data_IF_685663226024
#
_entry.id   IF_685663226024
#
_cell.length_a   1.000
_cell.length_b   1.000
_cell.length_c   1.000
_cell.angle_alpha   90.00
_cell.angle_beta   90.00
_cell.angle_gamma   90.00
#
_symmetry.space_group_name_H-M   'P 1'
#
loop_
_entity.id
_entity.type
_entity.pdbx_description
1 polymer ?
#
# COMPACT_ATOMS: atom_id res chain seq x y z
N UNK A 1 3.96 9.86 -22.82
CA UNK A 1 5.04 9.32 -22.08
C UNK A 1 4.33 8.56 -21.50
N UNK A 2 4.66 7.38 -21.42
CA UNK A 2 4.70 5.90 -20.75
C UNK A 2 5.09 5.97 -19.50
N UNK A 3 4.28 5.88 -18.30
CA UNK A 3 4.33 5.91 -16.72
C UNK A 3 5.95 4.81 -16.09
N UNK A 4 6.43 5.17 -15.31
CA UNK A 4 7.16 4.21 -14.94
C UNK A 4 7.79 4.17 -13.63
N UNK A 5 7.18 3.11 -12.97
CA UNK A 5 7.40 2.53 -11.58
C UNK A 5 8.45 1.79 -11.34
N UNK A 6 9.13 2.40 -10.32
CA UNK A 6 10.49 2.11 -9.72
C UNK A 6 10.33 1.09 -8.42
N UNK A 7 10.34 -0.04 -8.13
CA UNK A 7 10.40 -0.94 -7.16
C UNK A 7 11.58 -1.15 -6.24
N UNK A 8 11.60 -0.47 -4.97
CA UNK A 8 13.37 -0.79 -4.27
C UNK A 8 12.67 -2.05 -3.08
N UNK A 9 13.51 -3.01 -3.89
CA UNK A 9 13.47 -4.64 -3.41
C UNK A 9 14.93 -4.61 -2.98
N UNK A 10 15.92 -4.05 -1.60
CA UNK A 10 17.29 -4.75 -1.66
C UNK A 10 17.09 -5.84 -0.78
N UNK A 11 16.02 -6.39 -0.24
CA UNK A 11 16.39 -7.61 0.52
C UNK A 11 15.02 -8.59 0.09
N UNK A 12 14.58 -8.47 -0.93
CA UNK A 12 14.00 -9.26 -1.80
C UNK A 12 13.72 -10.45 -1.58
N UNK A 13 13.03 -11.27 -0.72
CA UNK A 13 12.67 -12.54 -0.47
C UNK A 13 12.11 -13.53 -1.75
N UNK A 14 13.06 -14.69 -1.76
CA UNK A 14 12.35 -15.69 -3.19
C UNK A 14 10.77 -15.40 -3.51
N UNK A 15 9.83 -15.46 -2.33
CA UNK A 15 8.50 -15.85 -2.61
C UNK A 15 7.80 -14.42 -2.86
N UNK A 16 8.41 -13.17 -3.01
CA UNK A 16 7.54 -11.85 -3.55
C UNK A 16 6.96 -11.93 -4.31
N UNK A 17 7.67 -12.41 -5.82
CA UNK A 17 7.01 -12.41 -6.95
C UNK A 17 5.68 -13.48 -6.65
N UNK A 18 6.02 -14.29 -6.55
CA UNK A 18 4.65 -15.68 -6.01
C UNK A 18 3.27 -14.43 -4.98
N UNK A 19 3.51 -14.17 -4.00
CA UNK A 19 2.68 -13.59 -3.37
C UNK A 19 2.48 -12.41 -3.85
N UNK A 20 2.96 -11.25 -4.58
CA UNK A 20 2.29 -10.48 -5.09
C UNK A 20 2.20 -10.43 -6.64
N UNK A 21 2.17 -11.45 -7.11
CA UNK A 21 1.60 -11.50 -8.45
C UNK A 21 0.73 -10.68 -9.30
N UNK A 22 -0.01 -11.00 -8.51
CA UNK A 22 -1.56 -10.02 -9.05
C UNK A 22 -1.22 -8.76 -9.48
N UNK A 23 -0.65 -7.99 -8.31
CA UNK A 23 -0.11 -6.83 -8.04
C UNK A 23 0.87 -6.16 -9.26
N UNK A 24 2.20 -7.25 -9.48
CA UNK A 24 3.25 -6.82 -10.06
C UNK A 24 2.60 -7.04 -11.56
N UNK A 25 1.51 -8.06 -12.39
CA UNK A 25 1.08 -7.87 -13.28
C UNK A 25 0.21 -7.13 -13.54
N UNK A 26 -0.55 -6.05 -12.85
CA UNK A 26 -1.28 -5.17 -12.51
C UNK A 26 -0.69 -3.76 -12.75
N UNK A 27 0.32 -3.55 -12.09
CA UNK A 27 1.55 -2.30 -12.63
C UNK A 27 2.57 -2.77 -13.77
N UNK A 28 2.45 -4.03 -14.19
CA UNK A 28 2.95 -3.99 -15.73
C UNK A 28 2.56 -4.00 -16.85
N UNK A 29 1.15 -4.23 -17.14
CA UNK A 29 -0.51 -3.94 -17.46
C UNK A 29 -0.08 -2.32 -17.87
N UNK A 30 0.03 -1.11 -16.71
CA UNK A 30 0.15 0.28 -16.74
C UNK A 30 0.92 0.73 -16.87
N UNK A 31 2.53 0.17 -16.75
CA UNK A 31 3.87 1.77 -16.37
C UNK A 31 5.05 0.50 -16.71
N UNK A 32 5.90 1.19 -17.36
CA UNK A 32 6.97 0.78 -17.25
C UNK A 32 7.55 -0.31 -16.40
N UNK A 33 7.04 -0.80 -15.51
CA UNK A 33 8.06 -1.93 -14.07
C UNK A 33 9.46 -1.79 -14.44
N UNK A 34 10.26 -1.13 -13.60
CA UNK A 34 11.50 -1.05 -12.86
C UNK A 34 11.84 -1.54 -11.44
N UNK A 35 12.72 -2.67 -10.94
CA UNK A 35 13.58 -3.32 -9.84
C UNK A 35 15.16 -2.89 -9.21
N UNK A 36 14.64 -2.05 -8.70
CA UNK A 36 16.60 -2.11 -7.99
C UNK A 36 16.51 -3.03 -7.28
N UNK A 37 17.63 -4.30 -7.05
CA UNK A 37 17.34 -5.16 -5.70
C UNK A 37 19.01 -4.73 -4.91
N UNK A 38 19.52 -3.26 -5.16
CA UNK A 38 21.06 -3.19 -4.84
C UNK A 38 21.07 -1.61 -4.41
N UNK A 39 21.55 -0.97 -3.58
CA UNK A 39 21.50 0.59 -3.34
C UNK A 39 21.80 1.51 -4.09
N UNK A 40 22.84 0.94 -4.77
CA UNK A 40 23.64 1.65 -6.08
C UNK A 40 22.62 1.62 -7.02
N UNK A 41 22.00 0.43 -7.80
CA UNK A 41 20.89 0.71 -8.92
C UNK A 41 19.42 1.43 -8.18
N UNK A 42 19.42 1.18 -7.19
CA UNK A 42 18.37 2.38 -6.21
C UNK A 42 18.35 3.74 -6.76
N UNK A 43 19.80 4.44 -6.58
CA UNK A 43 19.94 5.42 -6.48
C UNK A 43 20.18 6.03 -7.63
N UNK A 44 20.74 5.13 -8.70
CA UNK A 44 20.89 4.99 -10.23
C UNK A 44 19.72 5.26 -10.97
N UNK A 45 18.58 4.21 -10.69
CA UNK A 45 17.42 4.56 -11.25
C UNK A 45 16.26 5.53 -10.40
N UNK A 46 16.81 6.29 -9.79
CA UNK A 46 15.84 7.19 -8.70
C UNK A 46 16.67 8.76 -9.70
N UNK A 47 17.65 8.53 -10.05
CA UNK A 47 18.70 10.06 -10.51
C UNK A 47 17.78 10.05 -12.41
N UNK A 48 17.35 8.70 -12.65
CA UNK A 48 17.04 8.79 -14.23
C UNK A 48 15.77 9.85 -14.94
N UNK A 49 16.22 10.48 -15.88
CA UNK A 49 15.38 11.38 -16.09
C UNK A 49 14.25 10.22 -17.35
N UNK A 50 13.06 10.98 -17.38
CA UNK A 50 12.07 11.15 -16.61
C UNK A 50 11.74 10.47 -15.21
N UNK A 51 12.02 11.21 -13.89
CA UNK A 51 11.55 10.76 -12.72
C UNK A 51 10.62 9.58 -12.62
N UNK A 52 10.78 8.84 -11.80
CA UNK A 52 9.43 7.53 -11.90
C UNK A 52 8.07 8.31 -11.16
N UNK A 53 7.18 8.00 -11.64
CA UNK A 53 5.38 7.99 -11.77
C UNK A 53 5.83 8.11 -10.21
N UNK A 54 5.65 6.28 -9.58
CA UNK A 54 5.97 6.07 -8.44
C UNK A 54 7.05 5.18 -8.28
N UNK A 55 7.70 5.25 -6.73
CA UNK A 55 8.40 4.63 -6.27
C UNK A 55 7.95 3.45 -4.98
N UNK A 56 7.95 2.00 -5.03
CA UNK A 56 7.72 1.65 -4.08
C UNK A 56 8.65 1.23 -3.22
N UNK A 57 8.30 1.26 -2.20
CA UNK A 57 9.13 0.44 -1.16
C UNK A 57 8.87 -1.02 -0.55
N UNK A 58 9.60 -2.00 -0.79
CA UNK A 58 8.62 -3.32 -0.77
C UNK A 58 9.47 -4.29 0.59
N UNK A 59 10.53 -3.90 0.92
CA UNK A 59 10.76 -4.48 1.91
C UNK A 59 11.28 -3.24 3.13
N UNK A 60 12.03 -3.69 4.01
CA UNK A 60 12.58 -3.39 5.14
C UNK A 60 14.20 -2.76 5.30
N UNK A 61 14.40 -3.17 4.04
CA UNK A 61 15.80 -2.79 4.35
C UNK A 61 16.51 -1.74 4.43
N UNK A 62 15.51 -0.32 3.56
CA UNK A 62 15.79 1.12 4.08
C UNK A 62 15.88 1.39 5.53
N UNK A 63 14.98 0.89 6.40
CA UNK A 63 15.45 1.19 7.91
C UNK A 63 16.49 0.93 8.28
N UNK A 64 17.69 -0.04 7.53
CA UNK A 64 18.76 0.23 8.22
C UNK A 64 20.01 0.99 8.07
N UNK A 65 20.40 0.89 9.12
CA UNK A 65 21.91 1.88 8.78
C UNK A 65 22.53 2.06 7.60
N UNK A 66 23.37 1.09 7.09
CA UNK A 66 23.95 1.05 5.88
C UNK A 66 23.01 1.21 4.57
N UNK A 67 21.54 1.21 4.18
CA UNK A 67 21.13 1.83 3.27
C UNK A 67 20.34 3.05 3.51
N UNK A 68 20.69 3.61 4.37
CA UNK A 68 20.60 5.33 4.98
C UNK A 68 20.52 6.22 3.45
N UNK A 69 21.22 6.16 2.74
CA UNK A 69 21.71 6.91 1.35
C UNK A 69 20.46 6.75 0.77
N UNK A 70 20.25 4.97 0.49
CA UNK A 70 18.97 5.01 -0.45
C UNK A 70 17.73 5.72 -0.06
N UNK A 71 17.49 5.79 1.41
CA UNK A 71 16.39 6.28 2.11
C UNK A 71 16.54 7.67 1.99
N UNK A 72 17.82 8.37 2.42
CA UNK A 72 17.76 9.77 1.69
C UNK A 72 17.47 10.09 0.44
N UNK A 73 17.56 9.49 -0.68
CA UNK A 73 17.78 9.84 -1.98
C UNK A 73 16.26 9.27 -2.43
N UNK A 74 15.32 8.59 -1.79
CA UNK A 74 14.07 8.34 -2.08
C UNK A 74 12.95 9.86 -1.25
N UNK A 75 13.87 10.25 -0.35
CA UNK A 75 13.52 11.35 0.90
C UNK A 75 13.01 12.65 -0.03
N UNK A 76 14.31 12.78 -1.10
CA UNK A 76 14.29 13.34 -1.76
C UNK A 76 13.52 13.69 -3.14
N UNK A 77 13.44 12.64 -3.66
CA UNK A 77 12.82 12.66 -4.46
C UNK A 77 10.68 12.91 -4.16
N UNK A 78 10.95 12.46 -3.04
CA UNK A 78 9.67 12.53 -2.26
C UNK A 78 9.28 14.08 -2.41
N UNK A 79 10.42 14.55 -1.63
CA UNK A 79 10.10 15.80 -1.60
C UNK A 79 9.93 17.07 -2.69
N UNK A 80 10.45 16.68 -3.18
CA UNK A 80 10.77 17.15 -5.29
C UNK A 80 9.12 16.89 -5.72
N UNK A 81 8.21 16.41 -5.31
CA UNK A 81 6.75 16.10 -5.76
C UNK A 81 6.32 14.27 -6.31
N UNK A 82 7.30 13.35 -6.06
CA UNK A 82 7.55 12.28 -6.23
C UNK A 82 6.40 11.51 -4.73
N UNK A 83 5.65 10.00 -5.56
CA UNK A 83 5.10 9.33 -4.57
C UNK A 83 6.06 8.22 -3.90
N UNK A 84 6.12 8.18 -3.10
CA UNK A 84 7.09 6.40 -2.62
C UNK A 84 5.90 5.80 -1.72
N UNK A 85 5.70 4.68 -2.05
CA UNK A 85 4.51 3.61 -0.94
C UNK A 85 5.41 2.49 -0.61
N UNK A 86 5.29 2.43 0.87
CA UNK A 86 5.89 1.13 1.79
C UNK A 86 4.71 0.00 1.81
N UNK A 87 5.13 -0.93 0.79
CA UNK A 87 4.04 -1.93 0.82
C UNK A 87 5.02 -3.35 0.85
N UNK A 88 4.18 -4.51 0.91
CA UNK A 88 4.95 -5.25 0.32
C UNK A 88 5.42 -6.61 1.81
N UNK A 89 6.68 -6.70 1.49
CA UNK A 89 7.32 -7.46 2.66
C UNK A 89 7.69 -6.47 3.66
N UNK A 90 7.90 -5.00 3.58
CA UNK A 90 8.06 -4.28 4.68
C UNK A 90 7.14 -4.34 5.85
N UNK A 91 5.99 -4.20 6.17
CA UNK A 91 5.33 -4.46 7.00
C UNK A 91 5.23 -5.89 8.18
N UNK A 92 5.89 -6.79 7.05
CA UNK A 92 6.52 -8.26 7.67
C UNK A 92 7.25 -8.36 8.35
N UNK A 93 8.27 -7.86 7.80
CA UNK A 93 9.98 -7.86 8.22
C UNK A 93 10.10 -6.75 9.57
N UNK A 94 9.89 -5.74 9.03
CA UNK A 94 10.17 -4.02 10.35
C UNK A 94 10.16 -5.00 11.35
N UNK A 95 10.91 -4.51 12.46
CA UNK A 95 10.95 -4.31 13.81
C UNK A 95 10.28 -2.98 14.38
N UNK A 96 9.50 -3.15 15.19
CA UNK A 96 8.62 -2.04 15.45
C UNK A 96 8.75 -1.30 16.20
N UNK A 97 10.15 -1.43 16.99
CA UNK A 97 10.98 0.08 17.29
C UNK A 97 11.44 0.73 15.96
N UNK A 98 11.70 0.47 14.84
CA UNK A 98 12.35 0.62 13.69
C UNK A 98 11.29 1.83 12.82
N UNK A 99 9.82 1.95 13.27
CA UNK A 99 9.21 2.83 11.81
C UNK A 99 9.23 3.77 12.70
N UNK A 100 9.46 4.70 14.18
CA UNK A 100 9.32 5.53 14.08
C UNK A 100 10.45 6.03 13.93
N UNK A 101 11.57 5.85 13.78
CA UNK A 101 12.68 6.58 13.52
C UNK A 101 12.67 6.60 11.87
N UNK A 102 12.41 5.52 11.18
CA UNK A 102 11.87 5.52 9.95
C UNK A 102 10.95 6.79 9.14
N UNK A 103 9.81 7.06 9.68
CA UNK A 103 9.12 7.59 9.61
C UNK A 103 9.32 9.37 9.63
N UNK A 104 9.95 9.45 11.20
CA UNK A 104 10.40 10.70 11.51
C UNK A 104 11.28 11.53 10.51
N UNK A 105 11.94 10.38 9.80
CA UNK A 105 13.23 11.31 8.74
C UNK A 105 12.50 11.60 7.69
N UNK A 106 10.94 11.51 7.54
CA UNK A 106 10.07 12.12 6.73
C UNK A 106 9.31 13.07 7.36
N UNK A 107 9.58 13.56 8.26
CA UNK A 107 8.94 14.55 9.34
C UNK A 107 7.63 14.12 9.69
N UNK A 108 7.05 12.42 9.80
CA UNK A 108 5.72 12.21 10.32
C UNK A 108 6.09 11.70 11.44
N UNK A 109 5.12 11.68 12.24
CA UNK A 109 5.20 11.36 13.78
C UNK A 109 4.98 9.74 14.09
N UNK A 110 4.38 8.92 12.31
CA UNK A 110 3.87 7.58 12.94
C UNK A 110 5.27 6.63 13.12
N UNK A 111 4.14 5.84 14.25
CA UNK A 111 5.13 4.77 15.16
C UNK A 111 4.31 3.33 14.94
N UNK A 112 4.86 2.49 15.64
CA UNK A 112 4.19 0.70 15.14
C UNK A 112 2.80 0.96 16.03
N UNK A 113 1.67 0.61 15.47
CA UNK A 113 0.40 0.22 15.79
C UNK A 113 0.29 -1.29 16.03
N UNK A 114 -0.99 -1.60 16.25
CA UNK A 114 -1.84 -2.97 16.09
C UNK A 114 -1.39 -3.90 15.15
N UNK A 115 -1.19 -5.29 15.65
CA UNK A 115 -0.88 -6.28 14.30
C UNK A 115 -2.57 -6.78 14.20
N UNK A 116 -2.82 -7.20 13.17
CA UNK A 116 -4.50 -7.38 13.48
C UNK A 116 -5.27 -7.99 11.85
N UNK A 117 -6.19 -8.68 11.94
CA UNK A 117 -6.68 -9.03 11.21
C UNK A 117 -8.61 -8.06 11.28
N UNK A 118 -8.61 -7.46 10.28
CA UNK A 118 -10.19 -6.67 10.33
C UNK A 118 -10.42 -5.88 9.51
N UNK A 119 -11.60 -5.52 8.76
CA UNK A 119 -12.13 -4.71 7.88
C UNK A 119 -12.05 -3.23 8.02
N UNK A 120 -11.73 -2.71 6.90
CA UNK A 120 -10.93 -0.98 7.25
C UNK A 120 -12.24 -0.76 6.31
N UNK A 121 -12.67 0.50 6.48
CA UNK A 121 -13.84 1.52 5.73
C UNK A 121 -13.06 2.50 4.86
N UNK A 122 -13.53 2.97 3.40
CA UNK A 122 -12.56 4.14 2.79
C UNK A 122 -12.90 5.12 3.43
N UNK A 123 -11.87 6.15 4.20
CA UNK A 123 -12.14 7.64 3.64
C UNK A 123 -12.81 8.47 2.96
N UNK A 124 -14.04 8.55 2.61
CA UNK A 124 -14.06 9.38 1.14
C UNK A 124 -13.41 10.96 1.20
N UNK A 125 -13.52 11.43 2.74
CA UNK A 125 -12.72 12.93 2.69
C UNK A 125 -11.27 12.79 2.83
N UNK A 126 -10.71 11.66 2.73
CA UNK A 126 -9.42 11.50 2.67
C UNK A 126 -8.39 11.14 1.03
N UNK A 127 -9.02 11.07 0.26
CA UNK A 127 -8.87 10.63 -1.05
C UNK A 127 -9.97 11.43 -2.30
N UNK A 128 -9.28 11.64 -3.29
CA UNK A 128 -10.15 12.29 -4.44
C UNK A 128 -11.67 11.69 -4.68
N UNK A 129 -12.75 12.33 -5.85
CA UNK A 129 -13.21 11.67 -5.75
C UNK A 129 -13.34 10.32 -6.51
N UNK A 130 -12.44 10.55 -7.52
CA UNK A 130 -12.11 9.70 -8.58
C UNK A 130 -11.71 7.95 -7.88
N UNK A 131 -10.83 8.37 -6.91
CA UNK A 131 -10.18 7.10 -6.06
C UNK A 131 -11.62 6.27 -4.92
N UNK A 132 -12.30 7.73 -5.07
CA UNK A 132 -13.52 7.18 -3.88
C UNK A 132 -14.60 6.47 -4.29
N UNK A 133 -15.09 6.61 -6.19
CA UNK A 133 -15.62 5.84 -6.68
C UNK A 133 -15.15 4.35 -7.39
N UNK A 134 -13.75 4.41 -7.30
CA UNK A 134 -13.21 3.25 -7.46
C UNK A 134 -12.79 2.43 -6.47
N UNK A 135 -11.97 2.50 -5.29
CA UNK A 135 -11.67 1.63 -4.23
C UNK A 135 -12.60 1.17 -3.75
N UNK A 136 -12.55 0.10 -3.06
CA UNK A 136 -13.16 -0.47 -2.48
C UNK A 136 -13.79 -0.33 -0.88
N UNK A 137 -15.20 -0.03 -1.20
CA UNK A 137 -15.55 1.27 0.25
C UNK A 137 -15.42 0.44 1.42
N UNK A 138 -14.95 -0.94 1.27
CA UNK A 138 -14.70 -2.10 2.79
C UNK A 138 -13.58 -2.62 2.42
N UNK A 139 -13.06 -3.64 2.94
CA UNK A 139 -12.02 -4.85 2.84
C UNK A 139 -11.68 -5.51 3.96
N UNK A 140 -11.74 -6.88 4.23
CA UNK A 140 -10.54 -7.17 5.48
C UNK A 140 -9.11 -7.47 4.54
N UNK A 141 -8.33 -6.74 5.94
CA UNK A 141 -7.13 -7.30 5.36
C UNK A 141 -6.61 -7.76 6.84
N UNK A 142 -5.30 -8.44 6.86
CA UNK A 142 -4.33 -9.02 8.08
C UNK A 142 -3.04 -7.79 7.53
N UNK A 143 -2.97 -7.03 8.17
CA UNK A 143 -1.98 -5.69 8.26
C UNK A 143 -1.52 -5.11 9.54
N UNK A 144 -0.18 -4.60 9.70
CA UNK A 144 0.94 -4.09 10.64
C UNK A 144 0.08 -2.23 10.46
N UNK A 145 -0.69 -2.01 11.79
CA UNK A 145 -1.03 -0.36 11.69
C UNK A 145 -0.08 0.21 11.78
N UNK A 146 -0.02 1.66 11.45
CA UNK A 146 0.75 3.00 12.03
C UNK A 146 -0.28 3.57 12.93
N UNK A 147 0.10 4.24 13.89
CA UNK A 147 0.04 4.84 14.82
C UNK A 147 0.10 6.49 14.38
N UNK A 148 -0.66 7.50 15.36
CA UNK A 148 -0.32 9.02 15.03
C UNK A 148 -0.24 9.48 13.79
N UNK A 149 -1.44 9.07 13.05
CA UNK A 149 -1.52 9.55 11.86
C UNK A 149 -2.89 10.74 11.82
N UNK A 150 -2.25 11.79 10.71
CA UNK A 150 -3.66 12.59 11.08
C UNK A 150 -5.03 12.44 10.05
N UNK A 151 -6.07 12.59 10.69
CA UNK A 151 -7.17 12.10 9.86
C UNK A 151 -7.19 11.72 8.69
N UNK A 152 -7.11 13.27 8.26
CA UNK A 152 -6.63 13.48 6.26
C UNK A 152 -6.27 12.42 6.01
N UNK A 153 -4.95 12.34 6.77
CA UNK A 153 -4.35 11.16 5.92
C UNK A 153 -4.21 9.23 5.38
N UNK A 154 -5.50 9.48 6.56
CA UNK A 154 -6.19 7.56 6.41
C UNK A 154 -7.11 7.52 5.69
N UNK A 155 -6.50 6.83 4.83
CA UNK A 155 -7.25 6.69 3.78
C UNK A 155 -8.44 5.48 3.68
N UNK A 156 -7.95 4.31 4.86
CA UNK A 156 -8.97 3.31 5.07
C UNK A 156 -8.49 3.91 6.37
N UNK A 157 -9.81 3.06 7.57
CA UNK A 157 -9.65 3.17 8.85
C UNK A 157 -10.91 2.19 9.61
N UNK A 158 -10.99 1.97 10.78
CA UNK A 158 -11.49 0.98 11.30
C UNK A 158 -12.91 2.22 11.66
N UNK A 159 -14.29 1.03 11.38
CA UNK A 159 -15.56 2.12 11.94
C UNK A 159 -15.98 1.16 13.08
N UNK A 160 -17.21 1.51 12.98
CA UNK A 160 -17.78 0.77 14.30
C UNK A 160 -18.47 -0.66 14.39
N UNK A 161 -18.62 -1.05 13.07
CA UNK A 161 -18.34 -2.25 12.50
C UNK A 161 -17.15 -3.25 12.52
N UNK A 162 -15.97 -2.49 12.53
CA UNK A 162 -14.92 -3.27 12.72
C UNK A 162 -14.80 -4.54 14.01
N UNK A 163 -13.94 -4.83 13.75
CA UNK A 163 -13.96 -6.36 14.77
C UNK A 163 -12.55 -7.24 14.16
N UNK A 164 -11.93 -7.72 15.03
CA UNK A 164 -10.81 -8.42 15.11
C UNK A 164 -11.28 -9.96 14.73
N UNK A 165 -10.70 -9.61 13.38
CA UNK A 165 -11.15 -11.54 12.89
C UNK A 165 -10.29 -12.42 13.45
N UNK A 166 -10.76 -13.45 14.09
CA UNK A 166 -9.54 -14.74 14.27
C UNK A 166 -10.54 -16.09 14.04
N UNK A 167 -9.30 -17.12 13.92
CA UNK A 167 -10.38 -18.58 13.95
C UNK A 167 -10.03 -18.88 15.46
N UNK A 168 -9.38 -18.41 16.30
CA UNK A 168 -9.22 -18.86 17.42
C UNK A 168 -9.99 -17.97 18.87
N UNK A 169 -10.04 -16.70 18.50
CA UNK A 169 -10.97 -15.94 19.29
C UNK A 169 -12.27 -15.06 18.95
N UNK A 170 -12.98 -14.59 20.02
CA UNK A 170 -14.45 -14.25 19.71
C UNK A 170 -13.85 -12.97 19.01
N UNK A 171 -14.61 -12.62 18.36
CA UNK A 171 -14.67 -11.06 17.67
C UNK A 171 -14.93 -10.08 18.94
N UNK A 172 -14.04 -9.33 18.49
CA UNK A 172 -13.44 -7.80 20.15
C UNK A 172 -13.59 -6.55 18.95
N UNK A 173 -14.28 -5.00 19.40
CA UNK A 173 -14.41 -4.09 18.40
C UNK A 173 -12.63 -3.72 18.64
N UNK A 174 -12.72 -2.93 17.18
CA UNK A 174 -11.21 -2.20 17.11
C UNK A 174 -11.49 -0.93 16.59
N UNK A 175 -11.36 0.45 17.08
CA UNK A 175 -11.67 1.35 16.59
C UNK A 175 -10.56 2.64 17.53
N UNK A 176 -9.08 2.40 17.41
CA UNK A 176 -8.29 2.91 17.90
C UNK A 176 -8.34 4.63 17.02
N UNK A 177 -8.19 5.68 17.65
CA UNK A 177 -8.47 6.83 16.98
C UNK A 177 -6.81 7.66 16.19
N UNK A 178 -7.01 7.36 15.30
CA UNK A 178 -5.35 7.87 14.29
C UNK A 178 -4.57 6.96 14.29
N UNK A 179 -5.48 6.03 13.99
CA UNK A 179 -4.71 4.45 13.59
C UNK A 179 -5.06 3.65 12.76
N UNK A 180 -3.94 3.80 11.56
CA UNK A 180 -4.93 2.89 10.28
C UNK A 180 -4.00 1.81 9.68
N UNK A 181 -3.96 1.18 8.58
CA UNK A 181 -2.92 0.01 7.83
C UNK A 181 -2.63 0.77 6.56
N UNK A 182 -3.90 2.06 6.14
CA UNK A 182 -3.38 2.64 4.81
C UNK A 182 -3.18 4.09 5.03
N UNK A 183 -2.77 4.52 5.18
CA UNK A 183 -2.38 6.51 5.22
C UNK A 183 -1.72 6.51 3.85
N UNK A 184 -1.54 7.79 3.33
CA UNK A 184 -0.73 8.61 2.41
C UNK A 184 -0.95 10.31 2.91
N UNK A 185 0.57 10.27 3.37
CA UNK A 185 0.90 11.33 3.89
C UNK A 185 1.71 12.60 3.21
N UNK A 186 1.35 13.96 2.94
CA UNK A 186 1.70 15.01 2.06
C UNK A 186 3.76 14.69 2.73
N UNK A 187 4.55 14.92 2.24
CA UNK A 187 5.57 15.35 2.68
C UNK A 187 6.93 16.13 1.47
N UNK A 188 7.00 16.98 2.04
CA UNK A 188 7.04 18.44 0.90
C UNK A 188 5.92 18.99 -0.32
N UNK A 189 6.49 18.53 -1.49
CA UNK A 189 5.35 18.66 -2.29
C UNK A 189 5.12 17.16 -3.07
N UNK A 190 5.72 16.24 -2.41
CA UNK A 190 4.95 15.06 -2.75
C UNK A 190 4.39 13.76 -1.90
N UNK A 191 4.53 12.94 -1.65
CA UNK A 191 3.47 12.23 -1.01
C UNK A 191 4.15 10.94 -0.87
N UNK A 192 4.14 10.28 0.22
CA UNK A 192 4.45 8.89 1.16
C UNK A 192 3.31 8.19 1.66
N UNK A 193 3.18 6.76 1.02
CA UNK A 193 2.04 6.11 1.57
C UNK A 193 2.71 4.61 2.06
N UNK A 194 1.98 4.65 3.16
CA UNK A 194 2.01 2.95 3.83
C UNK A 194 0.77 2.20 3.51
N UNK A 195 0.78 0.65 3.36
CA UNK A 195 0.17 -0.51 3.13
C UNK A 195 0.47 -1.55 4.09
N UNK A 196 0.24 -1.33 5.39
CA UNK A 196 0.62 -2.61 6.14
C UNK A 196 0.01 -3.88 6.05
N UNK A 197 -0.57 -4.01 4.92
CA UNK A 197 -1.22 -5.44 4.59
C UNK A 197 -0.09 -6.64 4.53
N UNK A 198 -0.28 -7.99 4.96
CA UNK A 198 1.43 -8.63 5.31
C UNK A 198 0.69 -9.86 4.19
N UNK A 199 -0.41 -9.74 3.78
CA UNK A 199 -1.15 -11.09 2.95
C UNK A 199 -1.51 -10.73 1.11
N UNK A 200 -1.48 -10.03 1.11
CA UNK A 200 -1.18 -9.12 -0.41
C UNK A 200 -2.97 -9.34 -1.05
N UNK A 201 -3.89 -9.05 0.09
CA UNK A 201 -5.06 -8.65 -0.14
C UNK A 201 -5.36 -8.19 -1.94
N UNK A 202 -6.51 -8.19 -2.14
CA UNK A 202 -6.94 -8.06 -3.18
C UNK A 202 -7.33 -6.60 -3.24
N UNK A 203 -7.82 -6.16 -1.98
CA UNK A 203 -8.33 -4.56 -1.79
C UNK A 203 -7.05 -3.62 -1.88
N UNK A 204 -5.81 -4.16 -1.19
CA UNK A 204 -4.31 -3.58 -1.06
C UNK A 204 -3.83 -3.32 -2.43
N UNK A 205 -3.95 -4.22 -3.07
CA UNK A 205 -3.76 -4.15 -4.33
C UNK A 205 -4.23 -2.95 -5.12
N UNK A 206 -5.35 -2.46 -5.10
CA UNK A 206 -6.09 -1.82 -5.92
C UNK A 206 -5.47 -0.49 -5.07
N UNK A 207 -5.78 -0.33 -3.46
CA UNK A 207 -5.05 1.08 -2.91
C UNK A 207 -3.49 1.03 -3.82
N UNK A 208 -2.88 0.42 -3.58
CA UNK A 208 -1.26 0.54 -4.47
C UNK A 208 -1.25 1.06 -5.72
N UNK A 209 -2.29 0.88 -6.93
CA UNK A 209 -2.50 1.17 -7.43
C UNK A 209 -2.95 2.88 -7.97
N UNK A 210 -3.93 2.81 -6.82
CA UNK A 210 -4.38 4.29 -6.62
C UNK A 210 -3.29 5.51 -6.50
N UNK A 211 -2.42 4.98 -5.05
CA UNK A 211 -1.32 5.35 -4.54
C UNK A 211 -0.48 5.63 -5.81
N UNK A 212 0.05 4.89 -6.69
CA UNK A 212 0.29 5.53 -7.84
C UNK A 212 0.00 5.38 -8.80
N UNK A 213 -1.21 6.50 -8.75
CA UNK A 213 -1.78 7.29 -10.05
C UNK A 213 -2.07 6.06 -11.03
N UNK A 214 -2.48 4.88 -10.89
CA UNK A 214 -2.68 4.01 -11.57
C UNK A 214 -3.72 3.50 -11.79
N UNK A 215 -4.76 4.11 -11.29
CA UNK A 215 -6.39 3.43 -10.88
C UNK A 215 -6.86 4.29 -12.06
N UNK A 216 -7.76 3.38 -12.83
CA UNK A 216 -8.62 4.35 -14.19
C UNK A 216 -9.42 4.65 -13.44
N UNK A 217 -10.21 5.36 -13.56
CA UNK A 217 -12.24 6.21 -14.02
C UNK A 217 -12.85 5.26 -14.57
N UNK A 218 -13.85 4.63 -14.38
CA UNK A 218 -14.70 3.41 -14.97
C UNK A 218 -14.65 2.37 -14.79
N UNK A 219 -13.41 2.04 -14.47
CA UNK A 219 -13.70 0.44 -14.02
C UNK A 219 -13.91 0.45 -12.47
N UNK A 220 -14.65 0.19 -12.18
CA UNK A 220 -15.83 -0.62 -10.73
C UNK A 220 -14.36 -1.50 -10.54
N UNK A 221 -13.85 -1.72 -9.19
CA UNK A 221 -13.41 -3.13 -8.57
C UNK A 221 -14.46 -3.63 -8.42
N UNK A 222 -14.82 -4.65 -8.73
CA UNK A 222 -15.60 -5.75 -8.43
C UNK A 222 -14.97 -6.36 -7.68
N UNK A 223 -15.52 -6.91 -6.46
CA UNK A 223 -14.64 -7.80 -5.62
C UNK A 223 -15.20 -9.22 -6.18
N UNK A 224 -14.81 -10.50 -5.42
CA UNK A 224 -14.66 -11.66 -5.99
C UNK A 224 -16.50 -11.87 -5.41
N UNK A 225 -16.97 -11.34 -4.45
CA UNK A 225 -17.81 -11.21 -3.95
C UNK A 225 -19.01 -10.64 -4.74
N UNK A 226 -18.98 -10.16 -5.74
CA UNK A 226 -19.84 -9.03 -6.60
C UNK A 226 -19.97 -10.54 -8.12
N UNK A 227 -19.83 -11.58 -8.48
CA UNK A 227 -19.77 -12.46 -9.13
C UNK A 227 -20.73 -13.35 -8.40
N UNK A 228 -21.90 -13.10 -8.18
CA UNK A 228 -23.01 -13.64 -7.51
C UNK A 228 -24.45 -13.85 -9.15
N UNK A 229 -23.88 -15.48 -9.17
CA UNK A 229 -25.61 -16.25 -9.54
C UNK A 229 -25.14 -15.57 -11.48
N UNK A 230 -24.88 -16.11 -12.30
CA UNK A 230 -25.36 -16.63 -13.73
C UNK A 230 -24.78 -18.32 -14.06
N UNK A 231 -25.81 -18.76 -13.01
CA UNK A 231 -25.81 -20.29 -13.96
C UNK A 231 -27.00 -20.38 -14.00
N UNK A 232 -27.26 -20.22 -15.29
CA UNK A 232 -27.69 -20.63 -16.63
C UNK A 232 -28.49 -21.72 -16.85
N UNK A 233 -30.10 -21.87 -16.02
CA UNK A 233 -30.75 -23.12 -16.27
C UNK A 233 -31.43 -23.80 -18.18
N UNK A 234 -30.75 -24.71 -18.31
CA UNK A 234 -31.28 -25.25 -19.84
C UNK A 234 -33.07 -25.35 -19.65
N UNK A 235 -33.90 -24.90 -20.18
CA UNK A 235 -35.04 -25.48 -20.51
C UNK A 235 -35.03 -26.66 -21.23
N UNK A 236 -35.69 -27.78 -20.91
CA UNK A 236 -35.64 -28.73 -22.08
C UNK A 236 -37.19 -29.21 -21.44
N UNK A 237 -37.85 -28.88 -22.57
CA UNK A 237 -39.38 -29.83 -22.82
C UNK A 237 -38.83 -30.25 -24.32
N UNK A 238 -39.02 -31.65 -24.09
CA UNK A 238 -40.21 -32.11 -25.39
C UNK A 238 -40.01 -33.83 -25.16
#
# INVERSE_FOLDING_TARGET
MTSRILAISLHLQPWFDESYAPLLKALASKAEFQRAENPTSAIELLAQRPEPSAVLITDEALTLPENKAVWKAVLEYVRRGGTAVIMGHFPSFVRPNHLKPFFSQAGLNWESGSYQRTTLALDPAAVSVANAETLPQRYSQKAVFVKNVAPGDMWYKTDDDSVVQSMVFPATKVNPAGETAVALAKVGTGKLGYVGDVNAEEGSNAVVLAMCGLLQQGARYKSVEDVGDDHFLPSRRH
#
